data_IF_195843314521
#
_entry.id   IF_195843314521
#
_cell.length_a   1.000
_cell.length_b   1.000
_cell.length_c   1.000
_cell.angle_alpha   90.00
_cell.angle_beta   90.00
_cell.angle_gamma   90.00
#
_symmetry.space_group_name_H-M   'P 1'
#
loop_
_entity.id
_entity.type
_entity.pdbx_description
1 polymer ?
#
# COMPACT_ATOMS: atom_id res chain seq x y z
N UNK A 1 40.28 22.13 10.93
CA UNK A 1 39.61 23.61 11.04
C UNK A 1 39.28 23.14 9.29
N UNK A 2 38.08 24.39 9.62
CA UNK A 2 36.68 23.99 8.66
C UNK A 2 36.92 24.06 6.66
N UNK A 3 36.91 23.00 6.14
CA UNK A 3 36.42 23.16 4.95
C UNK A 3 35.00 23.58 4.62
N UNK A 4 35.25 24.92 3.75
CA UNK A 4 33.63 26.14 3.78
C UNK A 4 32.99 25.27 2.16
N UNK A 5 32.08 25.19 2.41
CA UNK A 5 30.44 24.91 1.41
C UNK A 5 30.71 26.48 0.86
N UNK A 6 30.45 26.31 -1.04
CA UNK A 6 30.63 27.10 -1.48
C UNK A 6 29.25 27.26 -1.75
N UNK A 7 28.07 28.12 -1.62
CA UNK A 7 26.65 28.24 -2.50
C UNK A 7 26.67 28.75 -3.52
N UNK A 8 26.26 27.99 -4.58
CA UNK A 8 25.90 29.16 -5.99
C UNK A 8 25.00 28.29 -6.59
N UNK A 9 23.29 28.38 -5.61
CA UNK A 9 22.21 29.23 -6.65
C UNK A 9 21.43 28.37 -7.96
N UNK A 10 20.72 27.79 -7.54
CA UNK A 10 19.60 27.62 -9.28
C UNK A 10 18.18 28.26 -7.88
N UNK A 11 18.07 29.55 -8.38
CA UNK A 11 16.66 30.16 -7.97
C UNK A 11 15.41 29.40 -8.91
N UNK A 12 13.89 29.76 -8.23
CA UNK A 12 12.58 29.45 -8.70
C UNK A 12 12.09 28.20 -8.56
N UNK A 13 11.92 27.36 -7.40
CA UNK A 13 10.69 26.88 -7.24
C UNK A 13 10.49 26.89 -5.78
N UNK A 14 9.54 27.57 -4.90
CA UNK A 14 9.38 28.30 -4.01
C UNK A 14 7.96 28.39 -3.76
N UNK A 15 7.43 27.60 -3.74
CA UNK A 15 5.53 27.82 -3.18
C UNK A 15 4.92 26.38 -3.18
N UNK A 16 5.22 26.21 -1.37
CA UNK A 16 4.06 24.95 -0.86
C UNK A 16 4.07 23.54 -1.15
N UNK A 17 4.38 22.56 -0.66
CA UNK A 17 4.29 21.46 -0.01
C UNK A 17 4.75 21.60 1.53
N UNK A 18 3.89 21.18 2.23
CA UNK A 18 4.12 21.51 3.83
C UNK A 18 4.35 19.92 4.04
N UNK A 19 5.48 19.68 5.34
CA UNK A 19 5.90 18.56 5.83
C UNK A 19 5.35 17.23 5.44
N UNK A 20 6.88 16.93 5.09
CA UNK A 20 7.34 15.78 6.03
C UNK A 20 9.01 16.45 5.50
N UNK A 21 9.57 16.02 6.57
CA UNK A 21 11.08 16.62 6.87
C UNK A 21 12.09 15.42 6.06
N UNK A 22 12.08 15.89 4.62
CA UNK A 22 13.11 14.89 3.43
C UNK A 22 14.58 15.32 4.45
N UNK A 23 14.73 14.92 4.96
CA UNK A 23 16.32 14.52 5.40
C UNK A 23 17.19 13.46 4.89
N UNK A 24 17.37 14.07 4.20
CA UNK A 24 18.69 13.43 3.17
C UNK A 24 19.48 12.53 3.87
N UNK A 25 18.85 11.44 5.02
CA UNK A 25 19.70 10.49 5.43
C UNK A 25 20.31 9.69 3.98
N UNK A 26 21.22 9.22 4.24
CA UNK A 26 21.98 8.09 2.71
C UNK A 26 20.79 6.94 2.71
N UNK A 27 19.63 6.86 2.16
CA UNK A 27 18.48 6.12 2.69
C UNK A 27 19.04 4.58 1.48
N UNK A 28 19.39 3.53 2.71
CA UNK A 28 19.62 2.43 0.92
C UNK A 28 19.11 2.10 0.41
N UNK A 29 19.35 1.37 -0.83
CA UNK A 29 18.95 0.93 -1.87
C UNK A 29 17.37 0.42 -1.42
N UNK A 30 17.47 -0.89 0.11
CA UNK A 30 16.33 -2.03 -0.20
C UNK A 30 15.48 -0.67 1.34
N UNK A 31 16.27 0.14 1.94
CA UNK A 31 15.30 1.02 3.20
C UNK A 31 14.44 1.50 2.08
N UNK A 32 14.50 1.92 1.09
CA UNK A 32 13.91 3.19 0.17
C UNK A 32 13.04 2.27 -0.61
N UNK A 33 13.04 1.28 -1.04
CA UNK A 33 12.20 0.17 -1.92
C UNK A 33 10.84 -0.58 -0.72
N UNK A 34 11.35 -1.07 -0.10
CA UNK A 34 10.82 -1.63 1.16
C UNK A 34 9.55 -0.28 1.64
N UNK A 35 10.37 0.73 2.06
CA UNK A 35 9.29 1.77 2.62
C UNK A 35 8.54 2.10 1.35
N UNK A 36 9.09 2.41 0.26
CA UNK A 36 8.24 2.63 -1.00
C UNK A 36 7.06 1.46 -1.02
N UNK A 37 7.39 0.45 -0.90
CA UNK A 37 6.17 -0.94 -0.82
C UNK A 37 5.58 -0.86 0.23
N UNK A 38 5.70 -0.51 1.44
CA UNK A 38 4.78 -0.69 2.45
C UNK A 38 3.77 0.48 2.04
N UNK A 39 4.05 1.76 1.75
CA UNK A 39 3.21 3.06 1.27
C UNK A 39 2.35 2.53 -0.13
N UNK A 40 2.38 2.01 -0.80
CA UNK A 40 1.77 1.13 -1.77
C UNK A 40 1.00 0.06 -0.99
N UNK A 41 1.42 -0.37 -0.14
CA UNK A 41 0.76 -1.59 0.72
C UNK A 41 -0.55 -1.12 1.23
N UNK A 42 -0.37 -0.15 1.76
CA UNK A 42 -1.33 0.47 2.97
C UNK A 42 -2.11 1.93 2.26
N UNK A 43 -1.70 2.18 0.84
CA UNK A 43 -3.01 2.41 -0.42
C UNK A 43 -3.52 1.59 -0.86
N UNK A 44 -3.50 0.04 -0.59
CA UNK A 44 -4.47 -0.62 -1.21
C UNK A 44 -4.05 -0.59 -2.70
N UNK A 45 -2.61 -0.17 -3.21
CA UNK A 45 -2.05 -0.64 -4.28
C UNK A 45 -1.21 -1.69 -4.61
N UNK A 46 -1.33 -3.07 -4.15
CA UNK A 46 -0.74 -4.17 -3.77
C UNK A 46 0.03 -4.96 -4.82
N UNK A 47 -0.35 -4.63 -6.78
CA UNK A 47 0.60 -4.81 -7.46
C UNK A 47 1.90 -4.03 -7.26
N UNK A 48 1.64 -2.55 -7.13
CA UNK A 48 2.92 -1.90 -6.90
C UNK A 48 3.80 -2.05 -5.96
N UNK A 49 3.22 -2.28 -4.66
CA UNK A 49 3.46 -2.88 -3.49
C UNK A 49 4.42 -3.93 -3.82
N UNK A 50 4.03 -5.05 -4.24
CA UNK A 50 4.91 -6.19 -4.74
C UNK A 50 6.02 -5.46 -5.42
N UNK A 51 5.75 -4.96 -6.76
CA UNK A 51 6.68 -4.43 -7.73
C UNK A 51 8.16 -4.09 -6.90
N UNK A 52 7.56 -3.07 -5.96
CA UNK A 52 8.75 -2.44 -5.02
C UNK A 52 9.36 -3.08 -3.87
N UNK A 53 8.80 -4.42 -3.34
CA UNK A 53 9.34 -5.50 -2.37
C UNK A 53 10.24 -6.26 -3.19
N UNK A 54 9.86 -6.96 -4.67
CA UNK A 54 11.05 -7.19 -5.89
C UNK A 54 12.15 -6.72 -5.68
N UNK A 55 12.20 -4.81 -6.17
CA UNK A 55 12.91 -4.35 -6.16
C UNK A 55 13.91 -4.33 -4.85
N UNK A 56 13.18 -4.37 -3.31
CA UNK A 56 14.51 -4.12 -2.48
C UNK A 56 14.72 -5.45 -2.21
N UNK A 57 14.34 -6.45 -2.75
CA UNK A 57 14.92 -8.23 -2.83
C UNK A 57 16.19 -8.41 -3.68
N UNK A 58 16.12 -7.05 -4.60
CA UNK A 58 16.97 -6.97 -5.68
C UNK A 58 18.92 -6.16 -5.21
N UNK A 59 18.25 -5.65 -4.25
CA UNK A 59 19.38 -4.50 -3.39
C UNK A 59 20.17 -5.14 -3.17
N UNK A 60 21.96 -5.14 -3.13
CA UNK A 60 23.25 -5.77 -2.71
C UNK A 60 23.08 -5.93 -1.41
N UNK A 61 22.77 -4.88 -0.43
CA UNK A 61 22.60 -4.17 0.93
C UNK A 61 21.39 -4.80 1.77
N UNK A 62 20.14 -5.89 0.77
CA UNK A 62 19.18 -6.38 1.43
C UNK A 62 19.42 -6.80 2.75
N UNK A 63 18.63 -6.43 3.48
CA UNK A 63 18.33 -6.99 4.80
C UNK A 63 16.71 -7.71 5.32
N UNK A 64 16.91 -8.58 6.60
CA UNK A 64 14.99 -8.62 6.33
C UNK A 64 13.71 -9.51 5.70
N UNK A 65 14.64 -10.30 4.63
CA UNK A 65 14.50 -10.86 3.35
C UNK A 65 12.87 -11.46 3.66
N UNK A 66 12.53 -12.25 5.18
CA UNK A 66 11.30 -12.98 5.34
C UNK A 66 10.20 -11.90 5.74
N UNK A 67 10.31 -10.76 6.17
CA UNK A 67 9.83 -9.79 6.73
C UNK A 67 9.06 -8.86 5.18
N UNK A 68 10.45 -9.32 4.12
CA UNK A 68 9.63 -8.33 3.02
C UNK A 68 8.94 -9.36 2.21
N UNK A 69 9.55 -11.36 1.63
CA UNK A 69 8.93 -12.01 1.47
C UNK A 69 6.92 -12.10 2.19
N UNK A 70 7.01 -11.87 3.48
CA UNK A 70 6.02 -11.82 4.11
C UNK A 70 4.61 -10.82 3.54
N UNK A 71 5.63 -9.33 3.33
CA UNK A 71 4.60 -8.06 2.99
C UNK A 71 4.07 -8.79 1.11
N UNK A 72 4.89 -8.97 0.69
CA UNK A 72 4.56 -9.87 -0.87
C UNK A 72 3.72 -10.39 -0.46
N UNK A 73 4.04 -11.87 -0.06
CA UNK A 73 2.71 -12.49 -0.09
C UNK A 73 1.50 -12.14 0.87
N UNK A 74 1.06 -11.15 1.74
CA UNK A 74 0.45 -10.69 2.15
C UNK A 74 -0.58 -9.34 1.30
N UNK A 75 0.57 -9.06 -0.23
CA UNK A 75 -0.09 -7.83 -0.69
C UNK A 75 -1.07 -9.20 -2.18
N UNK A 76 -0.30 -10.01 -2.29
CA UNK A 76 -0.50 -11.50 -3.21
C UNK A 76 -2.27 -11.82 -2.62
N UNK A 77 -2.19 -12.14 -1.24
CA UNK A 77 -3.22 -12.87 -0.83
C UNK A 77 -4.36 -11.71 -1.15
N UNK A 78 -4.26 -10.09 -0.50
CA UNK A 78 -5.24 -9.36 -0.91
C UNK A 78 -5.76 -8.99 -2.47
N UNK A 79 -4.59 -9.06 -3.50
CA UNK A 79 -5.08 -9.27 -4.86
C UNK A 79 -5.97 -10.79 -5.23
N UNK A 80 -6.11 -11.56 -4.44
CA UNK A 80 -6.40 -12.63 -4.73
C UNK A 80 -8.16 -12.64 -3.86
N UNK A 81 -8.30 -11.65 -2.75
CA UNK A 81 -9.42 -11.83 -1.99
C UNK A 81 -10.26 -10.80 -2.82
N UNK A 82 -9.65 -9.74 -3.50
CA UNK A 82 -10.27 -9.05 -4.22
C UNK A 82 -11.00 -9.28 -5.05
N UNK A 83 -10.25 -10.33 -6.32
CA UNK A 83 -10.96 -11.12 -7.12
C UNK A 83 -11.80 -11.40 -7.05
N UNK A 84 -11.44 -12.11 -5.92
CA UNK A 84 -12.81 -13.10 -5.36
C UNK A 84 -13.82 -12.42 -5.16
N UNK A 85 -13.91 -11.16 -4.32
CA UNK A 85 -14.92 -10.59 -4.03
C UNK A 85 -15.70 -9.83 -5.04
N UNK A 86 -14.62 -9.18 -5.83
CA UNK A 86 -15.49 -9.18 -7.22
C UNK A 86 -16.19 -9.97 -7.96
N UNK A 87 -16.09 -10.72 -8.09
CA UNK A 87 -16.45 -12.53 -8.60
C UNK A 87 -18.39 -12.13 -8.10
N UNK A 88 -17.87 -11.99 -6.25
CA UNK A 88 -19.15 -11.89 -5.69
C UNK A 88 -20.06 -11.10 -5.91
N UNK A 89 -19.40 -10.12 -6.06
CA UNK A 89 -20.43 -8.97 -6.48
C UNK A 89 -21.35 -8.78 -7.70
N UNK A 90 -20.14 -9.13 -8.23
CA UNK A 90 -20.79 -9.50 -10.15
C UNK A 90 -22.05 -10.39 -10.11
N UNK A 91 -22.03 -11.46 -9.07
CA UNK A 91 -23.02 -12.22 -9.37
C UNK A 91 -24.25 -11.99 -7.69
N UNK A 92 -24.54 -10.53 -7.07
CA UNK A 92 -25.15 -10.18 -6.40
C UNK A 92 -24.86 -10.94 -4.82
N UNK A 93 -23.85 -11.08 -4.47
CA UNK A 93 -23.64 -11.89 -3.27
C UNK A 93 -22.78 -11.33 -2.28
N UNK A 94 -23.54 -10.25 -1.91
CA UNK A 94 -22.70 -8.85 -1.09
C UNK A 94 -22.60 -9.45 0.50
N UNK A 95 -23.06 -10.72 1.04
CA UNK A 95 -22.77 -11.49 2.38
C UNK A 95 -21.27 -11.83 2.18
N UNK A 96 -21.13 -12.90 0.50
CA UNK A 96 -20.21 -13.48 0.33
C UNK A 96 -18.88 -12.46 -0.16
N UNK A 97 -18.62 -11.26 -0.83
CA UNK A 97 -18.03 -10.40 -1.07
C UNK A 97 -17.74 -9.36 0.27
N UNK A 98 -18.25 -9.20 1.21
CA UNK A 98 -17.83 -8.61 2.29
C UNK A 98 -16.81 -9.78 3.12
N UNK A 99 -17.39 -10.97 3.02
CA UNK A 99 -16.12 -11.74 3.87
C UNK A 99 -14.85 -11.99 3.17
N UNK A 100 -14.78 -11.85 2.40
CA UNK A 100 -13.55 -11.63 0.98
C UNK A 100 -12.81 -9.99 1.41
N UNK A 101 -13.73 -9.10 1.94
CA UNK A 101 -13.31 -8.02 1.89
C UNK A 101 -12.58 -7.67 3.49
N UNK A 102 -13.42 -8.30 4.13
CA UNK A 102 -12.56 -8.33 5.73
C UNK A 102 -11.94 -8.88 6.04
N UNK A 103 -11.24 -10.16 4.97
CA UNK A 103 -9.72 -10.93 5.10
C UNK A 103 -9.06 -9.52 4.96
N UNK A 104 -9.00 -9.02 3.42
CA UNK A 104 -8.07 -7.78 3.14
C UNK A 104 -8.19 -6.35 4.57
N UNK A 105 -8.58 -6.68 5.13
CA UNK A 105 -8.89 -5.68 6.34
C UNK A 105 -7.94 -6.25 7.33
N UNK A 106 -8.36 -7.62 7.60
CA UNK A 106 -7.39 -7.89 8.76
C UNK A 106 -6.24 -8.48 8.40
N UNK A 107 -5.45 -7.71 6.41
CA UNK A 107 -4.65 -7.94 6.41
C UNK A 107 -3.40 -6.48 6.24
N UNK A 108 -4.65 -5.45 5.91
CA UNK A 108 -4.30 -3.69 5.94
C UNK A 108 -5.66 -3.34 5.94
N UNK A 109 -5.40 -2.93 7.75
CA UNK A 109 -6.46 -2.53 7.74
C UNK A 109 -6.40 -0.80 7.75
N UNK A 110 -5.22 -0.14 6.44
CA UNK A 110 -5.22 1.01 6.00
C UNK A 110 -5.92 1.19 4.59
N UNK A 111 -6.78 -0.11 4.29
CA UNK A 111 -7.41 0.08 2.66
C UNK A 111 -8.67 0.34 2.70
N UNK A 112 -8.39 1.75 2.21
CA UNK A 112 -10.05 2.74 2.68
C UNK A 112 -10.99 2.29 1.34
N UNK A 113 -10.24 2.28 0.09
CA UNK A 113 -10.81 1.37 -0.96
C UNK A 113 -11.88 0.13 -0.08
N UNK A 114 -11.13 -0.66 0.26
CA UNK A 114 -11.82 -1.86 0.87
C UNK A 114 -12.81 -1.38 1.98
N UNK A 115 -12.34 -0.81 3.19
CA UNK A 115 -13.63 -0.21 3.88
C UNK A 115 -14.56 0.09 3.54
N UNK A 116 -14.59 1.01 2.36
CA UNK A 116 -15.85 1.65 1.31
C UNK A 116 -16.59 0.75 0.58
N UNK A 117 -15.77 -0.30 0.07
CA UNK A 117 -17.13 -1.84 -0.42
C UNK A 117 -17.58 -2.72 0.42
N UNK A 118 -16.79 -2.65 2.20
CA UNK A 118 -17.56 -3.45 3.02
C UNK A 118 -18.63 -2.72 3.39
N UNK A 119 -18.63 -1.35 3.22
CA UNK A 119 -19.93 -0.14 3.41
C UNK A 119 -20.92 -0.61 2.51
N UNK A 120 -20.56 -0.47 0.97
CA UNK A 120 -21.30 -0.37 -0.02
C UNK A 120 -22.25 -2.17 -0.21
N UNK A 121 -21.28 -3.11 0.33
CA UNK A 121 -21.63 -4.80 0.27
C UNK A 121 -22.80 -4.39 1.83
N UNK A 122 -22.92 -3.65 2.90
CA UNK A 122 -23.39 -3.39 3.86
C UNK A 122 -24.89 -2.84 3.95
N UNK A 123 -24.91 -1.93 2.84
CA UNK A 123 -26.19 -1.37 2.41
C UNK A 123 -27.07 -1.96 1.83
N UNK A 124 -26.22 -3.03 0.63
CA UNK A 124 -26.64 -4.13 -0.57
C UNK A 124 -27.19 -5.07 0.65
N UNK A 125 -27.06 -5.35 1.34
CA UNK A 125 -27.76 -6.59 2.31
C UNK A 125 -28.75 -6.19 2.85
N UNK A 126 -28.66 -4.67 3.36
CA UNK A 126 -29.69 -3.85 4.24
C UNK A 126 -30.94 -3.89 3.39
N UNK A 127 -30.61 -2.85 2.12
CA UNK A 127 -31.90 -3.11 1.15
C UNK A 127 -32.84 -4.49 0.41
N UNK A 128 -31.52 -5.75 0.62
CA UNK A 128 -32.18 -6.80 0.56
C UNK A 128 -33.10 -7.95 1.41
N UNK A 129 -32.87 -7.14 2.72
CA UNK A 129 -33.67 -7.34 4.00
C UNK A 129 -35.34 -6.85 4.24
N UNK A 130 -35.34 -5.73 3.46
CA UNK A 130 -36.47 -4.76 3.44
C UNK A 130 -37.44 -4.94 2.60
N UNK A 131 -37.17 -5.32 1.24
CA UNK A 131 -37.71 -5.94 0.42
C UNK A 131 -38.67 -7.27 0.63
#
# INVERSE_FOLDING_TARGET
MKATYRTLAIGIFMLIVSASNAQTKDESCFELFNQLGTEKFDDGKYQQAIYLFEAALRCVDKKDEETVKLQMKKSTDCIKFMQKADDKINSGRYDAAKTFYAAIINLNPKDKFVMNQIKLCDDKISEAVNE
#
